data_IF_322208452588
#
_entry.id   IF_322208452588
#
_cell.length_a   1.000
_cell.length_b   1.000
_cell.length_c   1.000
_cell.angle_alpha   90.00
_cell.angle_beta   90.00
_cell.angle_gamma   90.00
#
_symmetry.space_group_name_H-M   'P 1'
#
loop_
_entity.id
_entity.type
_entity.pdbx_description
1 polymer ?
#
# COMPACT_ATOMS: atom_id res chain seq x y z
N UNK A 1 -8.21 -2.65 32.08
CA UNK A 1 -9.28 -1.90 31.45
C UNK A 1 -9.08 -1.09 30.18
N UNK A 2 -10.49 -1.28 29.00
CA UNK A 2 -9.95 -1.26 27.63
C UNK A 2 -9.74 0.46 27.88
N UNK A 3 -8.53 -0.06 26.68
CA UNK A 3 -7.83 1.29 26.26
C UNK A 3 -8.74 2.31 25.91
N UNK A 4 -8.58 3.78 25.87
CA UNK A 4 -9.22 4.60 25.01
C UNK A 4 -8.22 5.28 23.57
N UNK A 5 -8.84 4.75 22.69
CA UNK A 5 -7.59 5.19 21.64
C UNK A 5 -8.13 6.24 20.58
N UNK A 6 -7.22 7.06 20.26
CA UNK A 6 -6.93 7.75 18.99
C UNK A 6 -6.64 6.75 18.09
N UNK A 7 -7.63 6.77 16.97
CA UNK A 7 -7.02 6.08 16.14
C UNK A 7 -6.96 7.54 14.08
N UNK A 8 -5.48 6.82 13.94
CA UNK A 8 -5.38 8.06 12.66
C UNK A 8 -5.22 7.26 11.31
N UNK A 9 -6.01 7.31 10.59
CA UNK A 9 -6.27 6.51 9.77
C UNK A 9 -6.48 6.96 7.93
N UNK A 10 -6.81 6.50 6.83
CA UNK A 10 -6.91 7.14 5.53
C UNK A 10 -7.05 5.66 4.41
N UNK A 11 -6.64 4.97 4.35
CA UNK A 11 -6.57 4.43 3.16
C UNK A 11 -7.25 3.09 3.71
N UNK A 12 -8.07 2.29 2.94
CA UNK A 12 -8.07 0.79 2.77
C UNK A 12 -7.52 -0.25 3.55
N UNK A 13 -6.07 0.14 3.26
CA UNK A 13 -5.12 -0.26 4.07
C UNK A 13 -6.13 -0.50 5.92
N UNK A 14 -5.83 0.80 6.19
CA UNK A 14 -6.38 1.24 7.71
C UNK A 14 -7.74 -0.08 8.39
N UNK A 15 -8.60 0.15 7.10
CA UNK A 15 -9.61 -0.33 7.36
C UNK A 15 -10.45 -1.32 8.55
N UNK A 16 -10.22 -2.54 8.19
CA UNK A 16 -9.59 -3.61 9.08
C UNK A 16 -9.02 -3.35 10.49
N UNK A 17 -8.26 -3.00 10.92
CA UNK A 17 -7.61 -2.19 11.75
C UNK A 17 -8.96 -1.41 12.92
N UNK A 18 -9.67 -0.86 12.28
CA UNK A 18 -10.03 0.26 13.08
C UNK A 18 -11.41 -0.48 13.20
N UNK A 19 -11.86 -1.38 12.58
CA UNK A 19 -13.15 -2.68 12.66
C UNK A 19 -12.61 -3.10 13.73
N UNK A 20 -11.49 -3.79 13.96
CA UNK A 20 -11.06 -4.78 14.78
C UNK A 20 -11.07 -4.16 16.20
N UNK A 21 -10.36 -2.86 16.16
CA UNK A 21 -10.26 -2.23 17.45
C UNK A 21 -11.77 -2.21 18.45
N UNK A 22 -12.82 -1.39 17.01
CA UNK A 22 -14.37 -1.64 17.92
C UNK A 22 -14.77 -2.74 18.28
N UNK A 23 -14.43 -3.80 17.21
CA UNK A 23 -15.15 -5.16 17.86
C UNK A 23 -14.56 -5.46 18.65
N UNK A 24 -13.64 -5.70 19.01
CA UNK A 24 -12.53 -6.13 20.94
C UNK A 24 -13.26 -5.15 21.80
N UNK A 25 -13.87 -4.45 21.59
CA UNK A 25 -14.84 -2.86 22.86
C UNK A 25 -13.43 -1.96 23.41
N UNK A 26 -12.40 -1.47 22.28
CA UNK A 26 -12.25 -0.36 22.86
C UNK A 26 -12.48 0.52 22.55
N UNK A 27 -12.41 1.78 23.34
CA UNK A 27 -12.66 3.02 23.20
C UNK A 27 -12.26 3.84 22.46
N UNK A 28 -12.65 3.65 21.07
CA UNK A 28 -12.25 4.43 20.27
C UNK A 28 -12.76 5.90 20.49
N UNK A 29 -12.19 6.97 20.72
CA UNK A 29 -12.46 8.02 21.21
C UNK A 29 -12.50 9.50 20.22
N UNK A 30 -11.48 9.37 19.16
CA UNK A 30 -11.37 10.00 18.15
C UNK A 30 -10.81 9.37 16.80
N UNK A 31 -11.05 9.77 15.56
CA UNK A 31 -10.85 9.12 14.40
C UNK A 31 -9.92 10.21 13.54
N UNK A 32 -9.28 10.39 13.15
CA UNK A 32 -8.65 11.27 12.18
C UNK A 32 -8.62 10.25 10.72
N UNK A 33 -8.78 11.55 10.08
CA UNK A 33 -8.62 11.10 8.49
C UNK A 33 -8.37 12.47 7.73
N UNK A 34 -7.78 12.15 6.44
CA UNK A 34 -7.32 13.22 5.51
C UNK A 34 -8.65 13.40 4.95
N UNK A 35 -9.59 15.17 4.60
CA UNK A 35 -10.23 15.43 4.22
C UNK A 35 -10.44 14.92 2.43
N UNK A 36 -11.78 14.17 2.28
CA UNK A 36 -12.67 14.27 1.54
C UNK A 36 -11.76 14.74 0.13
N UNK A 37 -11.59 14.37 -0.68
CA UNK A 37 -10.48 14.71 -2.34
C UNK A 37 -11.42 14.51 -3.29
N UNK A 38 -11.38 15.48 -4.14
CA UNK A 38 -12.06 15.37 -5.86
C UNK A 38 -11.97 13.52 -6.14
N UNK A 39 -12.28 12.88 -6.84
CA UNK A 39 -12.21 11.49 -6.94
C UNK A 39 -13.16 11.20 -8.36
N UNK A 40 -12.70 10.14 -8.80
CA UNK A 40 -13.73 9.46 -9.64
C UNK A 40 -13.44 9.49 -10.86
N UNK A 41 -14.10 9.32 -12.55
CA UNK A 41 -13.31 9.48 -13.35
C UNK A 41 -13.27 10.88 -13.90
N UNK A 42 -13.98 12.22 -13.63
CA UNK A 42 -13.97 12.99 -13.93
C UNK A 42 -12.94 13.98 -12.79
N UNK A 43 -12.93 13.54 -11.96
CA UNK A 43 -11.78 14.10 -10.26
C UNK A 43 -12.93 15.16 -9.95
N UNK A 44 -14.49 14.89 -10.34
CA UNK A 44 -15.25 15.98 -9.82
C UNK A 44 -16.15 15.85 -8.64
N UNK A 45 -16.23 14.86 -7.96
CA UNK A 45 -16.89 14.43 -7.10
C UNK A 45 -16.39 14.32 -5.61
N UNK A 46 -16.20 14.87 -4.92
CA UNK A 46 -15.89 14.74 -3.41
C UNK A 46 -16.19 13.14 -3.11
N UNK A 47 -15.25 12.10 -2.70
CA UNK A 47 -15.33 11.24 -2.10
C UNK A 47 -14.53 11.05 -1.07
N UNK A 48 -15.63 10.51 0.15
CA UNK A 48 -14.83 10.39 1.51
C UNK A 48 -14.03 9.11 1.62
N UNK A 49 -13.18 9.60 2.80
CA UNK A 49 -12.12 8.43 3.23
C UNK A 49 -12.42 7.19 3.25
N UNK A 50 -11.98 5.83 2.77
CA UNK A 50 -12.46 4.63 3.38
C UNK A 50 -12.73 4.80 4.77
N UNK A 51 -11.80 5.34 5.96
CA UNK A 51 -11.79 5.83 7.26
C UNK A 51 -12.80 6.45 7.90
N UNK A 52 -13.05 7.59 6.89
CA UNK A 52 -13.98 8.67 7.21
C UNK A 52 -15.75 7.60 7.06
N UNK A 53 -15.49 6.78 5.98
CA UNK A 53 -16.86 5.75 5.86
C UNK A 53 -17.46 4.87 7.17
N UNK A 54 -16.27 4.67 7.70
CA UNK A 54 -15.98 3.76 8.76
C UNK A 54 -16.70 3.85 9.77
N UNK A 55 -15.74 5.67 10.53
CA UNK A 55 -16.20 6.22 11.24
C UNK A 55 -17.34 6.46 11.54
N UNK A 56 -18.37 7.12 10.30
CA UNK A 56 -19.65 7.13 9.94
C UNK A 56 -20.49 6.05 10.95
N UNK A 57 -20.19 4.92 10.08
CA UNK A 57 -20.94 3.68 9.90
C UNK A 57 -21.09 3.64 12.02
N UNK A 58 -19.64 3.81 12.40
CA UNK A 58 -19.42 3.05 13.74
C UNK A 58 -20.02 4.72 14.93
N UNK A 59 -20.89 5.64 13.81
CA UNK A 59 -21.00 6.66 14.68
C UNK A 59 -19.75 7.29 15.81
N UNK A 60 -18.32 7.36 14.99
CA UNK A 60 -17.20 7.73 15.29
C UNK A 60 -17.15 8.96 15.44
N UNK A 61 -16.28 9.70 16.84
CA UNK A 61 -16.07 11.00 16.24
C UNK A 61 -15.09 11.73 15.09
N UNK A 62 -15.08 12.64 14.50
CA UNK A 62 -14.37 12.40 12.78
C UNK A 62 -13.61 13.37 12.98
N UNK A 63 -12.25 13.50 12.81
CA UNK A 63 -11.90 14.85 12.77
C UNK A 63 -10.89 14.70 11.35
N UNK A 64 -10.90 16.21 10.32
CA UNK A 64 -9.99 16.13 9.42
C UNK A 64 -9.41 17.31 8.96
N UNK A 65 -8.03 17.01 9.88
CA UNK A 65 -7.20 18.44 9.98
C UNK A 65 -6.26 18.30 8.80
N UNK A 66 -6.48 19.71 8.18
CA UNK A 66 -5.57 20.05 7.66
C UNK A 66 -3.92 19.74 7.52
N UNK A 67 -3.54 19.52 9.10
CA UNK A 67 -2.01 20.07 9.35
C UNK A 67 -2.19 19.08 10.82
N UNK A 68 -1.25 18.62 11.47
CA UNK A 68 -0.62 18.23 12.79
C UNK A 68 0.18 19.13 13.47
N UNK A 69 0.81 20.46 12.70
CA UNK A 69 2.13 20.80 13.00
C UNK A 69 1.35 22.09 14.37
N UNK A 70 0.33 22.32 14.15
CA UNK A 70 -0.09 23.45 14.98
C UNK A 70 -0.04 22.72 16.60
N UNK A 71 -0.08 23.87 17.38
CA UNK A 71 -0.25 23.32 18.96
C UNK A 71 -1.54 23.22 19.15
N UNK A 72 -2.75 23.79 18.36
CA UNK A 72 -3.99 23.71 18.56
C UNK A 72 -4.21 22.35 18.43
N UNK A 73 -3.35 21.52 17.63
CA UNK A 73 -3.57 20.41 17.44
C UNK A 73 -3.24 19.18 18.40
N UNK A 74 -2.27 19.29 18.60
CA UNK A 74 -1.77 18.30 19.63
C UNK A 74 -2.65 18.76 21.08
N UNK A 75 -3.16 20.03 21.03
CA UNK A 75 -4.05 20.16 22.34
C UNK A 75 -5.05 19.72 22.30
N UNK A 76 -5.86 19.58 20.54
CA UNK A 76 -7.25 18.96 20.20
C UNK A 76 -6.85 17.36 20.95
N UNK A 77 -5.41 16.57 20.50
CA UNK A 77 -5.46 15.43 20.66
C UNK A 77 -5.00 15.32 21.92
N UNK A 78 -4.27 15.90 23.02
CA UNK A 78 -4.42 15.61 24.36
C UNK A 78 -5.41 15.47 25.04
N UNK A 79 -6.42 16.42 24.45
CA UNK A 79 -8.05 16.69 25.00
C UNK A 79 -8.90 15.45 24.74
N UNK A 80 -8.52 14.65 23.92
CA UNK A 80 -9.41 13.59 23.97
C UNK A 80 -9.38 12.60 25.46
N UNK A 81 -8.05 12.41 25.97
CA UNK A 81 -7.69 11.95 26.84
C UNK A 81 -7.68 10.47 26.81
N UNK A 82 -7.07 9.87 25.31
CA UNK A 82 -6.73 8.63 25.13
C UNK A 82 -5.67 8.51 25.53
N UNK A 83 -4.98 7.48 25.87
CA UNK A 83 -4.10 6.28 26.62
C UNK A 83 -2.92 6.19 25.47
N UNK A 84 -3.43 6.28 24.00
CA UNK A 84 -2.50 5.54 23.14
C UNK A 84 -3.35 6.12 21.61
N UNK A 85 -2.72 6.31 20.69
CA UNK A 85 -2.61 6.44 19.04
C UNK A 85 -2.32 5.56 18.62
N UNK A 86 -2.92 5.15 17.69
CA UNK A 86 -3.04 3.97 16.56
C UNK A 86 -2.98 4.25 15.17
N UNK A 87 -1.93 4.45 14.74
CA UNK A 87 -1.90 5.05 13.41
C UNK A 87 -1.52 4.31 11.85
N UNK A 88 -2.34 3.71 11.20
CA UNK A 88 -2.23 3.23 9.73
C UNK A 88 -2.52 3.87 8.40
N UNK A 89 -1.50 3.90 7.74
CA UNK A 89 -1.86 4.56 6.23
C UNK A 89 -2.69 6.06 6.52
N UNK A 90 -1.72 6.94 7.30
CA UNK A 90 -2.74 8.20 7.71
C UNK A 90 -2.57 9.35 6.58
N UNK A 91 -1.31 9.18 6.45
CA UNK A 91 -0.62 9.98 4.90
C UNK A 91 -0.43 11.69 5.46
N UNK A 92 -0.67 11.89 6.82
CA UNK A 92 0.46 13.20 7.21
C UNK A 92 1.53 12.66 8.61
N UNK A 93 2.13 13.75 8.61
CA UNK A 93 3.99 13.33 9.46
C UNK A 93 3.04 13.78 11.25
N UNK A 94 3.34 12.99 12.05
CA UNK A 94 2.88 13.22 13.54
C UNK A 94 4.18 13.92 14.33
N UNK A 95 4.34 15.41 14.06
CA UNK A 95 5.50 15.93 14.94
C UNK A 95 5.15 15.82 16.37
N UNK A 96 6.65 15.39 17.23
CA UNK A 96 6.45 15.70 18.40
C UNK A 96 5.83 15.54 19.63
N UNK A 97 4.72 17.38 19.56
CA UNK A 97 4.03 17.39 20.68
C UNK A 97 2.31 16.23 20.02
N UNK A 98 2.60 15.84 18.91
CA UNK A 98 1.03 15.03 18.98
C UNK A 98 1.64 13.70 18.99
N UNK A 99 3.20 13.00 19.02
CA UNK A 99 3.48 11.85 19.79
C UNK A 99 3.44 11.93 21.16
N UNK A 100 3.77 12.70 22.15
CA UNK A 100 3.63 13.17 23.00
C UNK A 100 2.31 13.75 24.10
N UNK A 101 1.22 13.64 22.96
CA UNK A 101 -0.23 13.62 23.55
C UNK A 101 -0.20 12.46 24.04
N UNK A 102 -0.62 11.56 23.70
CA UNK A 102 -0.84 10.36 24.82
C UNK A 102 0.03 9.44 25.51
N UNK A 103 -0.24 8.74 26.61
CA UNK A 103 0.84 8.50 27.83
C UNK A 103 1.58 7.35 27.15
N UNK A 104 0.75 6.69 26.67
CA UNK A 104 1.65 4.97 26.18
C UNK A 104 2.02 5.00 24.78
N UNK A 105 2.20 6.71 24.08
CA UNK A 105 2.75 6.60 22.90
C UNK A 105 1.46 6.12 21.99
N UNK A 106 2.26 6.65 20.60
CA UNK A 106 2.03 6.24 19.21
C UNK A 106 2.48 5.16 18.68
N UNK A 107 1.46 4.12 18.04
CA UNK A 107 2.33 3.00 17.53
C UNK A 107 1.64 3.16 15.81
N UNK A 108 2.74 2.58 14.93
CA UNK A 108 2.44 2.68 13.88
C UNK A 108 1.97 0.84 13.32
N UNK A 109 1.33 0.65 12.22
CA UNK A 109 0.71 -0.40 11.44
C UNK A 109 1.74 -0.34 10.36
N UNK A 110 3.00 -0.62 9.95
CA UNK A 110 3.37 -0.59 8.58
C UNK A 110 3.59 -1.99 7.94
N UNK A 111 3.84 -2.31 6.66
CA UNK A 111 3.37 -3.19 5.81
C UNK A 111 4.59 -3.38 5.56
N UNK A 112 5.59 -3.80 6.08
CA UNK A 112 6.94 -4.52 5.47
C UNK A 112 7.50 -4.80 6.98
N UNK A 113 8.67 -5.78 6.72
CA UNK A 113 9.93 -5.85 7.62
C UNK A 113 10.69 -4.78 7.61
N UNK A 114 10.79 -4.25 9.07
CA UNK A 114 11.31 -2.97 9.49
C UNK A 114 12.70 -3.63 9.67
N UNK A 115 13.91 -2.85 9.30
CA UNK A 115 14.49 -1.33 8.52
C UNK A 115 13.98 -1.77 7.35
N UNK A 116 13.78 -2.65 6.82
CA UNK A 116 13.68 -2.50 5.45
C UNK A 116 11.94 -2.22 4.71
N UNK A 117 12.06 -1.27 3.73
CA UNK A 117 10.93 -0.29 3.33
C UNK A 117 10.44 0.65 4.15
N UNK A 118 10.96 1.43 4.56
CA UNK A 118 10.71 2.18 5.11
C UNK A 118 9.68 3.59 4.59
N UNK A 119 8.77 4.14 4.92
CA UNK A 119 8.07 5.59 4.00
C UNK A 119 6.83 4.07 3.43
N UNK A 120 6.39 5.45 2.32
CA UNK A 120 5.23 5.08 1.63
C UNK A 120 4.71 3.83 1.10
N UNK A 121 5.33 3.25 0.39
CA UNK A 121 4.63 2.39 -0.69
C UNK A 121 5.38 0.99 -0.04
N UNK A 122 5.60 0.48 0.64
CA UNK A 122 6.28 -0.87 0.87
C UNK A 122 6.18 -2.08 0.25
N UNK A 123 4.98 -2.51 0.26
CA UNK A 123 4.10 -3.23 -0.59
C UNK A 123 4.87 -3.28 -2.26
N UNK A 124 3.84 -1.99 -2.90
CA UNK A 124 4.90 -1.93 -3.93
C UNK A 124 6.50 -2.12 -4.54
N UNK A 125 7.20 -1.64 -3.31
CA UNK A 125 8.44 -1.78 -3.20
C UNK A 125 9.57 -3.15 -3.09
N UNK A 126 8.12 -4.02 -2.13
CA UNK A 126 9.26 -4.82 -2.30
C UNK A 126 8.85 -5.97 -2.97
N UNK A 127 7.75 -5.94 -3.82
CA UNK A 127 6.96 -6.88 -4.71
C UNK A 127 8.13 -6.48 -6.15
N UNK A 128 8.43 -4.94 -6.35
CA UNK A 128 9.05 -4.19 -7.24
C UNK A 128 10.67 -4.78 -7.35
N UNK A 129 10.74 -5.16 -6.23
CA UNK A 129 12.81 -5.03 -5.78
C UNK A 129 12.60 -7.22 -5.95
N UNK A 130 11.71 -7.63 -5.94
CA UNK A 130 11.49 -8.83 -5.80
C UNK A 130 11.88 -9.96 -4.93
N UNK A 131 11.53 -9.07 -3.83
CA UNK A 131 11.61 -9.80 -2.73
C UNK A 131 10.80 -11.27 -2.63
N UNK A 132 11.55 -12.32 -1.93
CA UNK A 132 10.52 -13.37 -1.39
C UNK A 132 9.80 -13.67 -0.07
N UNK A 133 9.96 -12.34 0.91
CA UNK A 133 9.17 -11.95 2.01
C UNK A 133 8.90 -11.01 2.05
N UNK A 134 7.66 -10.54 2.93
CA UNK A 134 7.40 -9.26 3.57
C UNK A 134 6.86 -9.95 5.27
N UNK A 135 6.28 -8.38 5.61
CA UNK A 135 5.52 -8.58 6.31
C UNK A 135 4.65 -7.12 6.97
N UNK A 136 4.02 -7.99 8.34
CA UNK A 136 3.44 -6.73 8.93
C UNK A 136 4.40 -6.06 10.37
N UNK A 137 4.32 -4.51 10.74
CA UNK A 137 4.87 -4.60 12.13
C UNK A 137 4.44 -3.54 12.83
N UNK A 138 4.37 -3.60 13.87
CA UNK A 138 3.59 -2.88 14.84
C UNK A 138 5.25 -1.83 15.16
N UNK A 139 5.11 -0.57 15.75
CA UNK A 139 6.14 0.03 16.03
C UNK A 139 5.87 1.13 16.54
N UNK A 140 6.52 1.45 17.84
CA UNK A 140 6.09 2.40 18.39
C UNK A 140 6.71 3.87 17.67
N UNK A 141 6.11 5.11 17.40
CA UNK A 141 6.63 5.92 16.74
C UNK A 141 7.18 7.03 17.28
N UNK A 142 8.13 7.24 16.38
CA UNK A 142 9.35 8.20 16.61
C UNK A 142 9.35 9.69 15.73
N UNK A 143 10.06 10.49 15.76
CA UNK A 143 10.41 11.72 14.83
C UNK A 143 10.78 11.37 13.93
N UNK A 144 11.66 10.18 13.31
CA UNK A 144 12.50 9.38 12.67
C UNK A 144 10.98 8.81 11.38
N UNK A 145 11.22 8.67 10.23
CA UNK A 145 10.21 7.96 8.70
C UNK A 145 10.72 6.86 9.38
N UNK A 146 9.76 5.84 10.30
CA UNK A 146 9.54 4.40 10.31
C UNK A 146 10.56 4.20 10.64
N UNK A 147 11.38 4.53 12.06
CA UNK A 147 12.60 4.67 13.02
C UNK A 147 11.69 3.93 13.58
N UNK A 148 11.20 3.84 14.49
CA UNK A 148 11.05 3.39 15.65
C UNK A 148 11.01 2.36 15.74
N UNK A 149 11.10 1.65 17.38
CA UNK A 149 11.17 0.27 18.03
C UNK A 149 10.15 -0.60 17.48
N UNK A 150 10.49 -2.08 17.20
CA UNK A 150 9.25 -2.89 16.94
C UNK A 150 8.57 -3.30 17.93
N UNK A 151 7.40 -3.23 18.35
CA UNK A 151 6.83 -4.05 19.35
C UNK A 151 6.24 -5.63 18.57
N UNK A 152 5.86 -5.61 17.53
CA UNK A 152 5.51 -6.92 17.34
C UNK A 152 6.01 -7.35 15.54
N UNK A 153 5.51 -8.55 14.88
CA UNK A 153 5.73 -8.28 13.69
C UNK A 153 5.19 -9.39 13.15
N UNK A 154 4.74 -9.91 11.90
CA UNK A 154 4.55 -11.17 11.35
C UNK A 154 5.12 -11.03 10.00
N UNK A 155 5.79 -12.62 9.68
CA UNK A 155 6.13 -12.45 7.94
C UNK A 155 5.24 -13.57 7.07
N UNK A 156 5.33 -12.72 6.08
CA UNK A 156 5.03 -13.33 5.11
C UNK A 156 5.14 -13.66 3.47
N UNK A 157 5.01 -14.67 2.88
CA UNK A 157 6.25 -15.08 2.09
C UNK A 157 5.46 -14.61 0.86
N UNK A 158 6.09 -14.18 -0.36
CA UNK A 158 5.16 -12.81 -1.75
C UNK A 158 5.58 -13.90 -2.85
N UNK A 159 4.30 -14.71 -3.27
CA UNK A 159 4.22 -15.67 -4.34
C UNK A 159 4.68 -14.88 -5.62
N UNK A 160 5.00 -15.91 -6.19
CA UNK A 160 6.03 -15.25 -7.77
C UNK A 160 4.99 -14.48 -8.14
N UNK A 161 3.48 -14.88 -8.50
CA UNK A 161 2.59 -14.41 -8.97
C UNK A 161 1.58 -12.84 -8.69
N UNK A 162 2.08 -12.56 -7.03
CA UNK A 162 1.57 -12.34 -6.37
C UNK A 162 1.29 -10.49 -6.74
N UNK A 163 0.45 -9.98 -7.27
CA UNK A 163 0.10 -8.48 -6.74
C UNK A 163 0.21 -8.06 -5.74
N UNK A 164 0.70 -6.69 -5.58
CA UNK A 164 0.45 -5.27 -4.97
C UNK A 164 -1.14 -5.40 -4.15
N UNK A 165 -2.54 -5.46 -4.43
CA UNK A 165 -3.42 -5.85 -4.23
C UNK A 165 -3.39 -6.93 -3.91
N UNK A 166 -3.32 -8.17 -4.26
CA UNK A 166 -3.34 -9.36 -3.79
C UNK A 166 -2.40 -9.50 -1.87
N UNK A 167 -0.96 -8.80 -1.97
CA UNK A 167 -0.46 -8.49 -0.79
C UNK A 167 -1.08 -7.67 -0.10
N UNK A 168 -1.61 -6.75 -0.39
CA UNK A 168 -2.20 -5.69 0.33
C UNK A 168 -3.53 -6.21 1.27
N UNK A 169 -4.35 -6.91 0.74
CA UNK A 169 -5.29 -7.93 1.21
C UNK A 169 -5.50 -8.95 2.25
N UNK A 170 -3.98 -9.55 1.90
CA UNK A 170 -3.46 -10.29 2.64
C UNK A 170 -2.81 -9.66 4.17
N UNK A 171 -2.12 -8.93 4.06
CA UNK A 171 -1.37 -8.47 5.13
C UNK A 171 -2.67 -7.10 6.27
N UNK A 172 -3.78 -6.52 5.22
CA UNK A 172 -4.36 -5.45 6.71
C UNK A 172 -4.74 -6.21 7.08
N UNK A 173 -6.05 -7.37 6.72
CA UNK A 173 -6.21 -7.94 8.23
C UNK A 173 -5.75 -8.94 9.31
N UNK A 174 -4.09 -9.34 8.58
CA UNK A 174 -3.08 -9.90 9.45
C UNK A 174 -2.28 -8.46 10.28
N UNK A 175 -2.64 -7.17 9.49
CA UNK A 175 -2.07 -6.37 10.88
C UNK A 175 -2.83 -5.70 11.66
N UNK A 176 -3.91 -6.09 11.47
CA UNK A 176 -5.22 -6.00 12.27
C UNK A 176 -4.75 -6.34 13.51
N UNK A 177 -5.11 -7.70 13.32
CA UNK A 177 -4.84 -9.10 14.39
C UNK A 177 -3.78 -8.22 15.49
N UNK A 178 -2.62 -8.20 14.45
CA UNK A 178 -0.95 -7.87 15.14
C UNK A 178 -1.26 -6.39 16.17
N UNK A 179 -2.20 -5.58 15.43
CA UNK A 179 -2.55 -4.25 16.28
C UNK A 179 -3.26 -4.51 17.97
N UNK A 180 -4.15 -5.47 17.83
CA UNK A 180 -4.81 -6.24 18.25
C UNK A 180 -4.02 -6.72 19.75
N UNK A 181 -3.51 -7.90 19.43
CA UNK A 181 -2.02 -8.42 19.93
C UNK A 181 -1.35 -7.61 21.23
N UNK A 182 -0.84 -6.16 20.01
CA UNK A 182 0.09 -5.51 20.77
C UNK A 182 -0.48 -4.61 21.81
N UNK A 183 -1.92 -4.24 21.06
CA UNK A 183 -2.84 -3.60 22.57
C UNK A 183 -2.96 -4.08 23.97
N UNK A 184 -3.48 -5.10 23.51
CA UNK A 184 -3.32 -6.83 24.86
C UNK A 184 -2.32 -6.38 25.69
N UNK A 185 -1.42 -6.75 24.68
CA UNK A 185 -0.01 -6.66 25.90
C UNK A 185 0.72 -5.25 26.11
N UNK A 186 0.51 -4.36 25.43
CA UNK A 186 0.41 -2.77 26.49
C UNK A 186 -0.56 -2.46 27.53
N UNK A 187 -2.08 -2.80 27.14
CA UNK A 187 -2.56 -3.02 28.62
C UNK A 187 -2.32 -3.84 29.79
N UNK A 188 -1.47 -4.95 29.30
CA UNK A 188 -0.87 -5.86 30.52
C UNK A 188 0.50 -5.24 30.86
N UNK A 189 0.48 -4.13 30.07
CA UNK A 189 2.60 -3.36 30.47
C UNK A 189 3.63 -5.10 30.14
N UNK A 190 3.30 -5.84 29.40
CA UNK A 190 4.09 -6.86 29.15
C UNK A 190 4.42 -6.88 27.42
N UNK A 191 4.08 -5.91 26.75
CA UNK A 191 4.75 -5.03 25.58
C UNK A 191 6.48 -4.93 25.50
N UNK A 192 7.02 -5.22 24.76
CA UNK A 192 8.61 -5.57 24.68
C UNK A 192 8.68 -4.35 23.64
N UNK A 193 10.03 -3.29 23.68
CA UNK A 193 9.98 -3.08 22.48
C UNK A 193 11.18 -3.11 22.10
N UNK A 194 11.32 -3.44 20.35
CA UNK A 194 13.19 -3.91 20.37
C UNK A 194 13.46 -2.74 18.97
N UNK A 195 14.59 -1.91 19.56
CA UNK A 195 15.13 -1.14 18.40
C UNK A 195 15.07 -1.82 16.99
N UNK A 196 15.30 -1.21 15.94
CA UNK A 196 15.37 -2.21 14.80
C UNK A 196 17.03 -1.44 14.49
N UNK A 197 17.49 -2.77 13.50
CA UNK A 197 18.67 -2.99 13.38
C UNK A 197 19.47 -1.90 12.77
N UNK A 198 20.19 -1.40 12.79
CA UNK A 198 21.55 -0.56 11.94
C UNK A 198 21.38 -0.93 10.00
N UNK A 199 21.42 -1.82 10.17
CA UNK A 199 22.03 -2.96 8.82
C UNK A 199 20.39 -2.95 8.50
N UNK A 200 20.25 -2.97 7.03
CA UNK A 200 19.37 -3.26 5.94
C UNK A 200 18.11 -2.45 5.90
N UNK A 201 18.84 -0.83 6.35
CA UNK A 201 17.74 0.42 5.88
C UNK A 201 17.20 0.72 4.73
N UNK A 202 16.37 0.45 4.32
CA UNK A 202 15.66 0.93 2.87
C UNK A 202 14.65 1.52 2.91
N UNK A 203 14.16 2.65 1.96
CA UNK A 203 13.72 2.93 1.96
C UNK A 203 12.40 3.04 0.59
N UNK A 204 10.84 3.08 0.85
CA UNK A 204 9.88 3.12 0.37
C UNK A 204 9.22 3.97 -0.36
N UNK A 205 9.74 5.35 -1.51
CA UNK A 205 9.46 6.27 -1.79
C UNK A 205 7.96 6.39 -1.75
N UNK A 206 6.90 6.91 -2.08
CA UNK A 206 5.79 6.85 -3.03
C UNK A 206 5.80 6.74 -4.53
N UNK A 207 4.92 6.42 -5.26
CA UNK A 207 5.10 5.55 -6.65
C UNK A 207 4.52 6.94 -6.93
N UNK A 208 5.31 7.20 -8.07
CA UNK A 208 5.41 8.10 -9.25
C UNK A 208 4.43 8.34 -10.37
N UNK A 209 4.23 8.54 -11.08
CA UNK A 209 3.72 8.30 -12.80
C UNK A 209 4.69 8.12 -13.68
N UNK A 210 5.68 8.71 -13.49
CA UNK A 210 6.90 8.43 -14.22
C UNK A 210 7.28 7.16 -14.07
N UNK A 211 7.45 6.51 -13.44
CA UNK A 211 7.74 5.18 -12.78
C UNK A 211 6.71 4.15 -13.27
N UNK A 212 5.90 4.30 -13.81
CA UNK A 212 4.88 3.42 -14.10
C UNK A 212 4.56 3.39 -15.70
N UNK A 213 5.52 3.39 -16.46
CA UNK A 213 5.59 3.33 -17.81
C UNK A 213 6.82 1.74 -17.82
N UNK A 214 6.23 0.72 -18.25
CA UNK A 214 7.18 -0.68 -18.53
C UNK A 214 8.17 -0.33 -19.49
N UNK A 215 9.57 -0.42 -18.87
CA UNK A 215 10.76 -0.84 -19.67
C UNK A 215 11.13 -1.67 -19.90
N UNK A 216 10.53 -2.13 -21.41
CA UNK A 216 10.80 -3.48 -21.74
C UNK A 216 12.56 -3.91 -22.35
N UNK A 217 13.40 -2.77 -22.21
CA UNK A 217 14.49 -3.24 -21.69
C UNK A 217 15.31 -4.03 -20.48
N UNK A 218 14.56 -4.03 -19.50
CA UNK A 218 14.83 -4.67 -18.72
C UNK A 218 14.30 -6.30 -18.77
N UNK A 219 15.36 -7.44 -17.47
CA UNK A 219 15.09 -8.49 -17.74
C UNK A 219 13.84 -8.82 -17.43
N UNK A 220 12.78 -10.11 -17.89
CA UNK A 220 11.77 -10.37 -17.65
C UNK A 220 11.40 -10.28 -16.35
N UNK A 221 11.98 -10.90 -15.57
CA UNK A 221 11.58 -10.86 -13.79
C UNK A 221 11.68 -9.24 -13.21
N UNK A 222 12.22 -8.44 -13.94
CA UNK A 222 12.08 -6.98 -13.41
C UNK A 222 10.95 -6.76 -13.77
N UNK A 223 10.93 -6.94 -15.30
CA UNK A 223 9.36 -6.15 -16.10
C UNK A 223 8.11 -7.10 -15.11
N UNK A 224 8.11 -8.37 -15.10
CA UNK A 224 7.21 -8.73 -14.61
C UNK A 224 6.83 -8.59 -12.82
N UNK A 225 8.18 -8.40 -12.08
CA UNK A 225 7.85 -7.58 -10.60
C UNK A 225 7.15 -6.20 -11.03
N UNK A 226 7.91 -5.76 -12.22
CA UNK A 226 7.25 -4.03 -11.99
C UNK A 226 5.79 -3.88 -12.28
N UNK A 227 5.33 -4.95 -13.01
CA UNK A 227 3.72 -5.19 -13.64
C UNK A 227 3.16 -5.46 -12.24
N UNK A 228 3.45 -6.31 -11.72
CA UNK A 228 2.80 -6.89 -10.97
C UNK A 228 2.78 -6.14 -9.24
N UNK A 229 4.02 -5.65 -9.22
CA UNK A 229 4.06 -4.53 -7.82
C UNK A 229 3.28 -3.33 -8.12
N UNK A 230 2.83 -2.49 -9.54
CA UNK A 230 1.95 -1.75 -9.76
C UNK A 230 0.79 -2.09 -9.93
N UNK A 231 0.56 -3.45 -9.65
CA UNK A 231 -1.15 -3.98 -10.40
C UNK A 231 -2.36 -3.95 -9.07
N UNK A 232 -3.02 -3.24 -9.02
CA UNK A 232 -4.20 -2.56 -10.37
C UNK A 232 -3.55 -1.26 -10.36
N UNK A 233 -3.33 -0.79 -9.01
CA UNK A 233 -3.46 0.67 -9.08
C UNK A 233 -1.74 1.16 -8.36
N UNK A 234 -1.35 2.26 -9.15
CA UNK A 234 -1.55 3.11 -10.69
C UNK A 234 -1.48 2.08 -12.01
N UNK A 235 -1.19 0.91 -11.81
CA UNK A 235 -1.11 0.17 -12.80
C UNK A 235 0.02 0.28 -13.98
N UNK A 236 1.12 -0.84 -14.33
CA UNK A 236 2.43 -0.30 -15.03
C UNK A 236 1.29 0.04 -16.92
N UNK A 237 2.01 0.64 -17.66
CA UNK A 237 1.60 1.02 -18.68
C UNK A 237 2.34 0.72 -19.99
N UNK A 238 1.97 0.85 -21.18
CA UNK A 238 3.04 0.87 -22.35
C UNK A 238 1.99 1.67 -23.47
N UNK A 239 2.46 1.93 -24.61
CA UNK A 239 1.46 2.30 -25.62
C UNK A 239 1.79 0.47 -27.00
N UNK A 240 0.81 0.68 -27.45
CA UNK A 240 0.40 -0.20 -28.80
C UNK A 240 1.25 1.11 -29.93
N UNK A 241 2.16 0.29 -30.52
CA UNK A 241 2.80 1.20 -31.59
C UNK A 241 1.84 1.58 -32.90
N UNK A 242 0.54 0.16 -32.58
CA UNK A 242 -0.14 0.22 -34.11
C UNK A 242 -1.30 1.56 -33.90
N UNK A 243 -1.54 1.72 -32.76
CA UNK A 243 -3.02 3.17 -32.94
C UNK A 243 -2.61 3.76 -31.75
N UNK A 244 -1.30 3.84 -31.10
CA UNK A 244 -0.89 4.86 -29.88
C UNK A 244 -1.84 4.86 -28.56
N UNK A 245 -2.39 3.79 -28.56
CA UNK A 245 -3.16 3.76 -27.62
C UNK A 245 -2.60 2.91 -26.15
N UNK A 246 -2.98 3.93 -25.33
CA UNK A 246 -2.15 3.47 -23.86
C UNK A 246 -2.95 2.65 -23.29
N UNK A 247 -2.00 1.12 -22.96
CA UNK A 247 -2.58 -0.01 -22.08
C UNK A 247 -2.01 -0.12 -20.65
N UNK A 248 -2.69 -0.71 -19.96
CA UNK A 248 -2.27 -0.90 -18.54
C UNK A 248 -2.00 -2.67 -18.65
N UNK A 249 -0.83 -2.56 -18.27
CA UNK A 249 -0.68 -4.81 -18.12
C UNK A 249 -0.52 -4.56 -16.57
N UNK A 250 -1.80 -5.60 -16.21
CA UNK A 250 -2.11 -6.04 -14.86
C UNK A 250 -1.29 -7.10 -14.32
N UNK A 251 -1.56 -8.17 -15.34
CA UNK A 251 -1.04 -9.80 -14.79
C UNK A 251 -0.42 -10.02 -15.79
N UNK A 252 1.12 -10.58 -15.60
CA UNK A 252 1.85 -11.59 -16.33
C UNK A 252 2.13 -12.62 -15.87
N UNK A 253 2.91 -13.41 -16.50
CA UNK A 253 3.53 -14.73 -16.40
C UNK A 253 5.16 -14.80 -17.06
N UNK A 254 5.87 -15.80 -16.72
CA UNK A 254 7.06 -15.95 -17.88
C UNK A 254 6.29 -16.17 -19.39
N UNK A 255 7.23 -15.72 -20.29
CA UNK A 255 6.85 -15.94 -21.51
C UNK A 255 8.36 -16.92 -22.01
N UNK A 256 7.91 -17.41 -23.56
CA UNK A 256 9.05 -18.07 -24.08
C UNK A 256 9.85 -17.15 -25.38
N UNK A 257 11.24 -17.42 -25.61
CA UNK A 257 11.22 -16.54 -27.03
C UNK A 257 11.99 -15.11 -26.34
N UNK A 258 12.72 -14.62 -27.35
CA UNK A 258 13.92 -13.80 -27.33
C UNK A 258 13.54 -12.81 -28.40
N UNK A 259 13.92 -11.54 -28.57
CA UNK A 259 13.58 -10.18 -29.48
C UNK A 259 14.05 -9.13 -28.94
N UNK A 260 13.78 -8.14 -29.83
CA UNK A 260 13.89 -7.07 -29.78
C UNK A 260 13.17 -6.19 -28.87
N UNK A 261 13.58 -6.02 -27.56
CA UNK A 261 12.89 -5.63 -25.95
C UNK A 261 11.27 -5.21 -26.86
N UNK A 262 10.05 -5.01 -26.00
CA UNK A 262 8.98 -4.63 -26.06
C UNK A 262 8.22 -5.19 -27.58
N UNK A 263 9.24 -6.02 -28.06
CA UNK A 263 8.07 -6.65 -29.57
C UNK A 263 7.93 -7.96 -29.19
N UNK A 264 6.00 -7.85 -29.42
CA UNK A 264 5.51 -9.13 -29.19
C UNK A 264 5.66 -10.22 -30.32
N UNK A 265 6.14 -11.73 -29.59
CA UNK A 265 6.78 -12.55 -30.37
C UNK A 265 5.43 -13.82 -30.92
N UNK A 266 4.50 -13.84 -30.54
CA UNK A 266 3.16 -14.41 -30.61
C UNK A 266 1.87 -14.22 -30.98
N UNK A 267 1.00 -14.49 -31.00
CA UNK A 267 -0.64 -14.46 -31.03
C UNK A 267 -1.27 -14.24 -29.99
N UNK A 268 -0.19 -14.79 -28.68
CA UNK A 268 -0.96 -14.64 -27.44
C UNK A 268 -0.34 -13.90 -26.54
N UNK A 269 -0.03 -13.02 -27.15
CA UNK A 269 0.83 -11.57 -26.21
C UNK A 269 2.34 -11.63 -25.56
N UNK A 270 2.70 -12.65 -25.59
CA UNK A 270 3.91 -13.02 -25.09
C UNK A 270 5.21 -11.82 -25.93
N UNK A 271 5.98 -11.04 -24.95
CA UNK A 271 6.31 -9.58 -25.01
C UNK A 271 7.94 -9.90 -24.58
N UNK A 272 8.79 -9.52 -25.88
CA UNK A 272 10.04 -9.48 -25.49
C UNK A 272 10.91 -7.98 -24.55
N UNK A 273 11.61 -8.81 -23.62
CA UNK A 273 11.94 -8.15 -22.95
C UNK A 273 13.91 -7.87 -23.09
N UNK A 274 14.60 -7.51 -22.07
CA UNK A 274 15.96 -7.37 -22.64
C UNK A 274 16.68 -8.47 -21.73
N UNK A 275 15.80 -9.41 -21.21
CA UNK A 275 16.26 -10.85 -21.49
C UNK A 275 15.00 -11.59 -21.30
N UNK A 276 15.09 -12.75 -21.65
CA UNK A 276 13.57 -13.63 -22.14
C UNK A 276 12.60 -12.37 -22.43
N UNK A 277 11.15 -13.33 -21.95
CA UNK A 277 9.99 -12.68 -22.29
C UNK A 277 9.08 -12.97 -21.32
N UNK A 278 7.61 -11.79 -20.95
CA UNK A 278 6.75 -12.00 -20.55
C UNK A 278 5.58 -12.35 -20.89
N UNK A 279 4.55 -13.26 -21.05
CA UNK A 279 3.18 -13.33 -21.54
C UNK A 279 2.52 -12.52 -20.65
N UNK A 280 1.49 -11.41 -21.19
CA UNK A 280 0.55 -10.76 -20.29
C UNK A 280 -1.00 -11.57 -20.54
N UNK A 281 -1.63 -11.82 -18.73
CA UNK A 281 -2.64 -12.29 -19.06
C UNK A 281 -3.88 -11.69 -19.03
N UNK A 282 -3.30 -10.31 -18.13
CA UNK A 282 -4.56 -9.44 -17.81
C UNK A 282 -3.75 -8.14 -18.46
N UNK A 283 -4.49 -6.93 -18.82
CA UNK A 283 -4.86 -5.72 -19.38
C UNK A 283 -6.19 -4.83 -19.43
N UNK A 284 -5.58 -3.33 -19.38
CA UNK A 284 -6.79 -2.49 -19.16
C UNK A 284 -6.58 -1.06 -20.42
N UNK A 285 -7.76 -1.03 -21.33
CA UNK A 285 -7.34 0.02 -21.97
C UNK A 285 -8.07 1.42 -21.51
N UNK A 286 -7.42 2.42 -21.77
CA UNK A 286 -7.88 3.49 -21.34
C UNK A 286 -9.47 3.90 -20.86
N UNK A 287 -10.47 3.97 -20.11
CA UNK A 287 -11.42 4.05 -20.17
C UNK A 287 -12.57 2.72 -19.95
N UNK A 288 -11.47 1.86 -20.13
CA UNK A 288 -12.46 0.46 -20.18
C UNK A 288 -12.00 -0.05 -18.82
N UNK A 289 -13.08 -1.79 -18.98
CA UNK A 289 -12.87 -2.45 -17.32
C UNK A 289 -11.44 -3.25 -17.95
N UNK A 290 -10.98 -3.51 -16.79
CA UNK A 290 -9.87 -5.10 -17.19
C UNK A 290 -10.36 -6.22 -18.00
N UNK A 291 -9.80 -6.98 -18.72
CA UNK A 291 -9.78 -8.12 -19.17
C UNK A 291 -8.91 -8.92 -19.57
N UNK A 292 -9.43 -10.26 -19.74
CA UNK A 292 -8.07 -11.57 -20.12
C UNK A 292 -7.89 -11.14 -21.36
N UNK A 293 -5.96 -11.55 -21.68
CA UNK A 293 -5.51 -11.38 -23.01
C UNK A 293 -6.10 -12.00 -24.15
N UNK A 294 -6.88 -13.06 -24.17
CA UNK A 294 -7.62 -13.60 -25.24
C UNK A 294 -9.29 -12.86 -25.24
N UNK A 295 -9.71 -12.04 -24.53
CA UNK A 295 -10.83 -11.48 -24.63
C UNK A 295 -10.15 -9.91 -25.28
N UNK A 296 -8.96 -9.38 -25.07
CA UNK A 296 -8.65 -8.38 -25.72
C UNK A 296 -8.20 -8.42 -27.22
N UNK A 297 -7.66 -9.93 -27.64
CA UNK A 297 -7.32 -9.90 -29.22
C UNK A 297 -8.59 -10.47 -29.66
N UNK A 298 -9.25 -11.04 -29.26
CA UNK A 298 -10.81 -11.18 -30.12
C UNK A 298 -11.20 -9.54 -30.62
N UNK A 299 -10.78 -8.57 -30.08
CA UNK A 299 -11.33 -7.00 -30.56
C UNK A 299 -10.42 -6.00 -31.37
N UNK A 300 -8.72 -6.99 -30.88
CA UNK A 300 -7.53 -5.82 -31.38
C UNK A 300 -6.82 -6.58 -31.57
N UNK A 301 -6.62 -7.13 -33.49
CA UNK A 301 -5.43 -7.54 -33.93
C UNK A 301 -4.49 -6.97 -33.43
N UNK A 302 -3.44 -7.47 -32.93
CA UNK A 302 -1.73 -7.62 -32.61
C UNK A 302 -1.41 -8.94 -33.17
N UNK A 303 -0.49 -8.92 -34.19
CA UNK A 303 0.46 -9.59 -34.35
C UNK A 303 1.46 -9.51 -34.17
N UNK A 304 2.47 -10.87 -34.37
CA UNK A 304 4.05 -11.16 -34.09
C UNK A 304 4.60 -9.97 -34.80
N UNK A 305 5.96 -9.44 -34.24
CA UNK A 305 6.13 -8.03 -34.82
C UNK A 305 5.53 -6.71 -33.85
N UNK A 306 4.28 -6.62 -33.32
CA UNK A 306 4.07 -5.43 -32.92
C UNK A 306 4.95 -5.23 -31.93
N UNK A 307 5.11 -3.40 -31.83
CA UNK A 307 5.42 -3.18 -30.71
C UNK A 307 5.10 -2.26 -29.75
N UNK A 308 5.51 -2.57 -28.30
CA UNK A 308 4.79 -1.80 -27.16
C UNK A 308 6.15 -1.22 -26.57
N UNK A 309 5.60 0.12 -26.89
CA UNK A 309 6.59 1.54 -26.23
C UNK A 309 6.10 1.82 -25.00
#
# INVERSE_FOLDING_TARGET
>A
MPLRIVFMGTADFAVPTLVGLVGRGHEVVAVYTRAPKPAGRRGLDITPSPIEREALRFALPLLTPATLRTAEAANTAHGHGADVAIVVAYGLVLPKPMLEAFPLGAFNLHASLLPRWRGAAPINRAIMAGDSETGVMVMKMEEGLDSGPIALAERVPIPCDATAANLHNRLAPLGADLVVRALGALERGSLTLMPQPEVGVTYAPKITNSETRIAWERPWKEVHNHIRGLSPVPGAWCQIASDNVRVKVLRTTRGEGTGVPGTVLDDELTVACGDGAVRILELQRAGRQAMKAHEFLRGTTVAAGTRFG
#
